data_IF_133042853695
#
_entry.id   IF_133042853695
#
_cell.length_a   1.000
_cell.length_b   1.000
_cell.length_c   1.000
_cell.angle_alpha   90.00
_cell.angle_beta   90.00
_cell.angle_gamma   90.00
#
_symmetry.space_group_name_H-M   'P 1'
#
loop_
_entity.id
_entity.type
_entity.pdbx_description
1 polymer ?
#
# COMPACT_ATOMS: atom_id res chain seq x y z
N UNK A 1 9.90 -29.47 -35.30
CA UNK A 1 11.17 -28.93 -34.50
C UNK A 1 10.84 -27.76 -34.22
N UNK A 2 10.29 -26.80 -34.86
CA UNK A 2 10.22 -25.40 -35.20
C UNK A 2 8.71 -25.07 -34.07
N UNK A 3 7.82 -25.41 -35.09
CA UNK A 3 6.50 -25.58 -34.01
C UNK A 3 6.81 -25.82 -32.42
N UNK A 4 7.43 -27.18 -32.02
CA UNK A 4 7.20 -27.47 -30.74
C UNK A 4 7.94 -26.04 -30.14
N UNK A 5 8.78 -25.15 -30.26
CA UNK A 5 9.56 -24.23 -30.01
C UNK A 5 9.00 -23.00 -29.73
N UNK A 6 8.12 -22.76 -31.11
CA UNK A 6 7.24 -21.95 -30.96
C UNK A 6 6.21 -22.17 -29.75
N UNK A 7 5.54 -23.24 -29.41
CA UNK A 7 4.39 -23.39 -28.47
C UNK A 7 4.89 -23.52 -26.99
N UNK A 8 6.50 -23.52 -27.07
CA UNK A 8 7.22 -23.39 -25.89
C UNK A 8 7.58 -22.01 -25.36
N UNK A 9 8.12 -21.31 -26.28
CA UNK A 9 7.75 -19.61 -26.37
C UNK A 9 6.66 -18.81 -25.99
N UNK A 10 5.72 -19.24 -26.34
CA UNK A 10 4.45 -18.86 -26.22
C UNK A 10 3.79 -19.16 -24.74
N UNK A 11 3.99 -20.10 -24.31
CA UNK A 11 3.43 -20.72 -23.40
C UNK A 11 4.44 -19.97 -21.96
N UNK A 12 5.94 -19.97 -22.62
CA UNK A 12 7.18 -19.04 -21.78
C UNK A 12 6.27 -17.70 -21.47
N UNK A 13 6.19 -16.65 -22.51
CA UNK A 13 5.82 -15.54 -22.88
C UNK A 13 4.34 -15.59 -21.40
N UNK A 14 3.25 -16.59 -22.07
CA UNK A 14 2.05 -16.51 -21.03
C UNK A 14 2.37 -16.50 -19.46
N UNK A 15 3.24 -17.73 -19.29
CA UNK A 15 3.97 -18.19 -17.84
C UNK A 15 4.28 -16.05 -17.18
N UNK A 16 5.01 -15.58 -18.16
CA UNK A 16 5.81 -14.61 -17.30
C UNK A 16 4.97 -13.77 -17.07
N UNK A 17 3.32 -13.36 -18.18
CA UNK A 17 2.60 -12.37 -18.47
C UNK A 17 1.82 -12.37 -17.04
N UNK A 18 1.65 -13.82 -16.39
CA UNK A 18 0.73 -14.62 -15.45
C UNK A 18 1.26 -13.93 -13.99
N UNK A 19 2.79 -14.11 -14.19
CA UNK A 19 3.35 -13.90 -12.86
C UNK A 19 3.87 -12.31 -13.07
N UNK A 20 3.36 -11.24 -13.61
CA UNK A 20 3.56 -10.10 -13.63
C UNK A 20 3.06 -9.54 -12.36
N UNK A 21 3.23 -9.12 -11.29
CA UNK A 21 2.62 -8.62 -9.98
C UNK A 21 2.60 -7.17 -10.38
N UNK A 22 1.00 -7.55 -10.75
CA UNK A 22 0.30 -6.03 -10.13
C UNK A 22 0.98 -4.75 -9.02
N UNK A 23 1.54 -4.18 -9.31
CA UNK A 23 2.55 -3.02 -8.46
C UNK A 23 1.02 -2.41 -7.29
N UNK A 24 0.92 -2.66 -6.20
CA UNK A 24 -0.08 -3.03 -5.47
C UNK A 24 -0.47 -1.48 -5.44
N UNK A 25 -1.78 -1.39 -5.01
CA UNK A 25 -2.33 0.16 -4.78
C UNK A 25 -1.48 0.80 -3.63
N UNK A 26 -0.75 0.32 -2.79
CA UNK A 26 0.16 0.82 -1.71
C UNK A 26 1.39 0.84 -1.94
N UNK A 27 2.17 -0.10 -2.33
CA UNK A 27 3.53 -0.13 -3.17
C UNK A 27 3.50 1.44 -4.02
N UNK A 28 2.60 1.33 -5.49
CA UNK A 28 2.65 2.70 -5.76
C UNK A 28 2.81 4.13 -4.99
N UNK A 29 2.25 4.05 -3.37
CA UNK A 29 1.70 5.33 -3.18
C UNK A 29 3.44 5.35 -1.82
N UNK A 30 4.32 4.88 -1.65
CA UNK A 30 5.50 4.63 -1.51
C UNK A 30 6.39 6.02 -1.50
N UNK A 31 6.80 6.14 -0.23
CA UNK A 31 7.35 8.18 -0.43
C UNK A 31 5.85 9.27 -1.02
N UNK A 32 4.84 8.82 -1.23
CA UNK A 32 3.93 10.13 -1.42
C UNK A 32 3.45 10.95 -0.20
N UNK A 33 2.72 12.14 -0.39
CA UNK A 33 1.91 12.69 0.53
C UNK A 33 0.45 12.18 0.40
N UNK A 34 0.05 12.03 1.88
CA UNK A 34 -2.05 11.38 1.98
C UNK A 34 -2.46 12.37 2.79
N UNK A 35 -3.41 12.84 2.48
CA UNK A 35 -4.29 13.47 3.52
C UNK A 35 -5.20 12.40 3.88
N UNK A 36 -5.46 12.29 5.32
CA UNK A 36 -6.65 11.20 5.47
C UNK A 36 -7.79 12.20 6.38
N UNK A 37 -9.07 11.70 6.19
CA UNK A 37 -10.01 12.87 6.75
C UNK A 37 -10.51 11.70 7.70
N UNK A 38 -11.49 12.37 8.39
CA UNK A 38 -11.89 11.42 9.75
C UNK A 38 -10.75 10.33 10.48
N UNK A 39 -10.03 10.90 10.00
CA UNK A 39 -8.62 9.12 10.73
C UNK A 39 -8.90 9.28 12.03
N UNK A 40 -9.67 9.89 13.23
CA UNK A 40 -9.84 9.26 14.32
C UNK A 40 -10.32 8.24 14.86
N UNK A 41 -10.92 7.22 13.97
CA UNK A 41 -11.90 6.09 14.28
C UNK A 41 -11.97 4.92 13.09
N UNK A 42 -12.22 3.84 12.77
CA UNK A 42 -12.59 2.67 11.92
C UNK A 42 -11.82 3.29 10.67
N UNK A 43 -12.35 3.21 9.19
CA UNK A 43 -11.85 3.00 8.38
C UNK A 43 -10.65 4.52 8.06
N UNK A 44 -11.02 5.45 8.73
CA UNK A 44 -9.52 6.57 8.34
C UNK A 44 -8.24 6.09 9.02
N UNK A 45 -8.74 5.75 10.33
CA UNK A 45 -7.76 4.70 10.95
C UNK A 45 -6.99 4.07 10.52
N UNK A 46 -7.77 2.77 10.14
CA UNK A 46 -7.01 1.62 9.74
C UNK A 46 -6.02 2.18 8.23
N UNK A 47 -6.91 3.16 7.60
CA UNK A 47 -5.61 3.56 6.27
C UNK A 47 -5.00 4.49 6.74
N UNK A 48 -4.78 5.02 7.95
CA UNK A 48 -3.88 5.86 8.30
C UNK A 48 -2.46 5.13 8.75
N UNK A 49 -3.04 3.71 9.37
CA UNK A 49 -1.90 2.70 9.77
C UNK A 49 -1.32 2.27 8.56
N UNK A 50 -2.25 1.81 7.31
CA UNK A 50 -1.70 1.01 6.31
C UNK A 50 -0.80 1.65 5.50
N UNK A 51 -1.01 3.14 5.55
CA UNK A 51 -0.46 4.15 4.37
C UNK A 51 0.93 4.62 5.30
N UNK A 52 0.71 4.41 6.62
CA UNK A 52 2.01 4.66 7.33
C UNK A 52 3.55 4.00 7.36
N UNK A 53 2.66 2.09 7.20
CA UNK A 53 3.32 1.01 7.12
C UNK A 53 3.61 0.98 5.95
N UNK A 54 3.44 1.49 4.78
CA UNK A 54 3.97 1.11 3.55
C UNK A 54 4.58 2.66 3.42
N UNK A 55 5.35 3.70 3.88
CA UNK A 55 5.79 4.64 3.85
C UNK A 55 5.33 5.97 2.95
N UNK A 56 4.33 5.81 3.14
CA UNK A 56 3.70 7.25 3.04
C UNK A 56 3.89 8.55 4.15
N UNK A 57 4.13 9.84 3.67
CA UNK A 57 4.05 10.56 4.91
C UNK A 57 2.42 11.06 4.51
N UNK A 58 1.59 11.12 5.81
CA UNK A 58 0.39 11.11 6.21
C UNK A 58 0.22 11.84 7.02
N UNK A 59 -0.90 13.04 6.69
CA UNK A 59 -1.57 13.82 7.31
C UNK A 59 -2.63 13.59 7.80
N UNK A 60 -3.09 13.99 9.21
CA UNK A 60 -4.15 13.14 9.61
C UNK A 60 -5.08 14.27 9.95
N UNK A 61 -6.45 14.52 9.72
CA UNK A 61 -7.67 15.37 9.88
C UNK A 61 -8.79 14.44 10.48
N UNK A 62 -9.33 15.08 11.51
CA UNK A 62 -10.33 14.59 12.37
C UNK A 62 -10.98 16.19 13.35
N UNK A 63 -12.63 15.90 13.96
CA UNK A 63 -12.71 16.99 14.81
C UNK A 63 -12.25 16.31 15.78
N UNK A 64 -11.62 15.48 16.54
CA UNK A 64 -11.58 14.95 18.09
C UNK A 64 -10.19 14.86 18.36
N UNK A 65 -9.37 15.45 18.85
CA UNK A 65 -8.12 15.97 18.86
C UNK A 65 -7.39 14.81 19.83
N UNK A 66 -7.92 14.39 20.95
CA UNK A 66 -7.22 13.43 21.54
C UNK A 66 -7.25 11.46 20.84
N UNK A 67 -8.53 11.09 20.30
CA UNK A 67 -8.44 9.98 19.22
C UNK A 67 -7.80 10.29 17.66
N UNK A 68 -7.37 11.51 17.63
CA UNK A 68 -6.29 11.89 16.20
C UNK A 68 -5.07 11.80 17.18
N UNK A 69 -4.94 11.95 18.09
CA UNK A 69 -3.47 12.09 18.45
C UNK A 69 -2.54 10.38 18.99
N UNK A 70 -3.71 9.67 19.47
CA UNK A 70 -3.69 8.07 19.64
C UNK A 70 -3.25 7.74 17.88
N UNK A 71 -4.31 7.72 17.25
CA UNK A 71 -4.15 7.43 16.02
C UNK A 71 -2.93 8.23 15.31
N UNK A 72 -1.88 9.11 15.25
CA UNK A 72 -0.98 9.47 15.58
C UNK A 72 0.50 8.75 15.99
N UNK A 73 0.30 9.02 17.26
CA UNK A 73 1.15 7.47 17.89
C UNK A 73 1.66 6.19 17.32
N UNK A 74 0.37 5.74 17.31
CA UNK A 74 0.29 4.26 16.76
C UNK A 74 0.13 4.39 15.24
N UNK A 75 0.42 5.04 13.97
CA UNK A 75 0.81 5.42 12.92
C UNK A 75 2.51 5.75 13.16
N UNK A 76 2.84 6.34 14.51
CA UNK A 76 4.30 6.70 14.04
C UNK A 76 5.37 5.59 14.27
N UNK A 77 4.62 4.53 15.00
CA UNK A 77 5.42 3.23 15.87
C UNK A 77 5.28 2.40 15.28
N UNK A 78 4.21 2.01 14.25
CA UNK A 78 4.03 0.61 13.23
C UNK A 78 4.94 1.29 11.84
N UNK A 79 5.48 2.55 12.00
CA UNK A 79 6.61 3.16 11.00
C UNK A 79 7.70 2.78 11.46
N UNK A 80 8.26 2.27 11.98
CA UNK A 80 9.34 2.11 12.88
C UNK A 80 9.51 0.84 13.01
N UNK A 81 8.61 0.08 13.09
CA UNK A 81 8.79 -1.62 13.40
C UNK A 81 8.98 -2.50 11.23
N UNK A 82 8.66 -1.82 10.85
CA UNK A 82 8.69 -2.12 9.43
C UNK A 82 10.18 -1.43 8.52
#
# INVERSE_FOLDING_TARGET
>A
MLSQVAAILVGLVAVLWLMDDSETALASLKNKRVLVTGASTGIGEQMAYQLATHGCHVTLTARRKLALQAVRVTSLENKLYM
#
